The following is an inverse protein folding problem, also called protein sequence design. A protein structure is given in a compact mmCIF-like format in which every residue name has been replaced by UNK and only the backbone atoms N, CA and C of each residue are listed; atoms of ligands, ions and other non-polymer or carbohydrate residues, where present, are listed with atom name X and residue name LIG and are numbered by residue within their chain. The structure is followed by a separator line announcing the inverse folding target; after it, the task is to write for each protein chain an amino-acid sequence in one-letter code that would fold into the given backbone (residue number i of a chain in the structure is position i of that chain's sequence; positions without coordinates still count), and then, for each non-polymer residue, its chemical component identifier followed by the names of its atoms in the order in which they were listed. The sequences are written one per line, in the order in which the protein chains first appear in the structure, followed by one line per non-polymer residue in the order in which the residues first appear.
data_IF_633212306434
#
_entry.id   IF_633212306434
#
_cell.length_a   1.000
_cell.length_b   1.000
_cell.length_c   1.000
_cell.angle_alpha   90.00
_cell.angle_beta   90.00
_cell.angle_gamma   90.00
#
_symmetry.space_group_name_H-M   'P 1'
#
loop_
_entity.id
_entity.type
_entity.pdbx_description
1 polymer ?
#
# COMPACT_ATOMS: atom_id res chain seq x y z
N UNK A 1 -7.61 48.71 -12.23
CA UNK A 1 -6.55 48.41 -12.60
C UNK A 1 -6.44 46.80 -11.77
N UNK A 2 -6.50 45.85 -12.85
CA UNK A 2 -6.51 44.42 -12.57
C UNK A 2 -4.84 43.79 -12.44
N UNK A 3 -4.48 43.87 -11.55
CA UNK A 3 -2.74 43.64 -11.28
C UNK A 3 -2.65 42.24 -10.14
N UNK A 4 -3.50 41.25 -9.86
CA UNK A 4 -2.93 40.73 -8.27
C UNK A 4 -3.85 39.12 -9.03
N UNK A 5 -3.75 38.85 -10.28
CA UNK A 5 -4.09 37.29 -10.21
C UNK A 5 -3.56 36.31 -10.75
N UNK A 6 -2.00 36.78 -11.24
CA UNK A 6 -1.35 35.98 -12.69
C UNK A 6 -0.31 34.99 -11.63
N UNK A 7 -0.29 35.10 -10.19
CA UNK A 7 0.97 34.32 -9.89
C UNK A 7 0.64 32.89 -9.27
N UNK A 8 -0.27 33.10 -8.86
CA UNK A 8 -0.90 31.53 -7.98
C UNK A 8 -1.14 30.47 -8.93
N UNK A 9 -1.66 31.25 -9.96
CA UNK A 9 -1.95 30.32 -11.36
C UNK A 9 -0.98 29.61 -12.55
N UNK A 10 0.50 29.77 -11.79
CA UNK A 10 1.20 29.28 -12.72
C UNK A 10 2.05 28.52 -12.06
N UNK A 11 2.15 28.34 -10.22
CA UNK A 11 2.16 27.40 -9.41
C UNK A 11 1.48 25.54 -9.47
N UNK A 12 0.28 26.03 -9.87
CA UNK A 12 -0.77 24.73 -10.15
C UNK A 12 -0.61 24.11 -10.78
N UNK A 13 -0.14 25.03 -12.38
CA UNK A 13 0.20 23.91 -13.78
C UNK A 13 1.72 22.83 -13.51
N UNK A 14 2.58 23.53 -12.45
CA UNK A 14 3.59 22.42 -12.79
C UNK A 14 3.59 21.49 -11.84
N UNK A 15 2.81 21.53 -10.85
CA UNK A 15 2.47 20.49 -9.62
C UNK A 15 1.26 19.51 -10.63
N UNK A 16 0.83 20.18 -11.58
CA UNK A 16 -0.58 18.90 -12.44
C UNK A 16 0.73 18.35 -13.31
N UNK A 17 1.80 19.12 -13.69
CA UNK A 17 2.89 18.54 -14.64
C UNK A 17 3.26 17.24 -14.16
N UNK A 18 4.04 17.63 -12.91
CA UNK A 18 4.37 16.67 -12.14
C UNK A 18 3.59 15.23 -11.35
N UNK A 19 2.61 15.35 -11.43
CA UNK A 19 1.57 14.71 -11.10
C UNK A 19 0.77 13.68 -12.40
N UNK A 20 1.14 14.20 -13.55
CA UNK A 20 1.01 13.62 -14.89
C UNK A 20 1.63 13.12 -15.25
N UNK A 21 3.50 13.03 -15.01
CA UNK A 21 4.41 12.82 -15.28
C UNK A 21 4.69 10.87 -14.36
N UNK A 22 3.95 11.22 -13.61
CA UNK A 22 4.74 9.78 -12.33
C UNK A 22 2.82 8.79 -12.58
N UNK A 23 1.94 9.29 -13.27
CA UNK A 23 0.81 8.63 -13.42
C UNK A 23 0.48 7.73 -14.80
N UNK A 24 1.95 8.11 -15.57
CA UNK A 24 2.30 7.89 -16.77
C UNK A 24 3.48 6.78 -16.75
N UNK A 25 3.87 6.52 -15.42
CA UNK A 25 5.06 5.22 -15.59
C UNK A 25 4.34 3.74 -15.01
N UNK A 26 3.10 3.71 -14.58
CA UNK A 26 3.11 2.74 -14.55
C UNK A 26 1.78 2.21 -14.98
N UNK A 27 1.69 2.15 -16.21
CA UNK A 27 0.76 1.73 -17.06
C UNK A 27 1.36 0.10 -17.68
N UNK A 28 1.31 -0.85 -16.65
CA UNK A 28 1.46 -1.68 -17.55
C UNK A 28 0.55 -2.23 -18.41
N UNK A 29 1.16 -2.38 -19.44
CA UNK A 29 0.52 -2.60 -20.91
C UNK A 29 -0.21 -4.22 -20.72
N UNK A 30 -0.68 -4.85 -20.51
CA UNK A 30 -1.57 -6.24 -20.61
C UNK A 30 -3.03 -6.03 -19.99
N UNK A 31 -3.32 -5.27 -20.95
CA UNK A 31 -4.85 -5.83 -21.24
C UNK A 31 -5.44 -6.05 -22.69
N UNK A 32 -4.60 -5.98 -23.61
CA UNK A 32 -5.17 -6.00 -25.08
C UNK A 32 -4.74 -7.26 -25.98
N UNK A 33 -4.71 -8.36 -25.44
CA UNK A 33 -4.91 -9.91 -26.22
C UNK A 33 -5.86 -10.44 -24.96
N UNK A 34 -6.68 -11.34 -26.40
CA UNK A 34 -7.85 -11.20 -25.97
C UNK A 34 -8.96 -10.41 -25.13
N UNK A 35 -9.98 -9.88 -26.36
CA UNK A 35 -10.90 -8.80 -26.90
C UNK A 35 -11.08 -8.92 -27.77
N UNK A 36 -10.65 -10.06 -29.09
CA UNK A 36 -11.78 -10.17 -30.49
C UNK A 36 -12.75 -10.82 -30.64
N UNK A 37 -13.96 -9.90 -31.22
CA UNK A 37 -15.39 -10.54 -30.71
C UNK A 37 -15.90 -10.92 -30.06
N UNK A 38 -16.83 -9.12 -29.72
CA UNK A 38 -18.16 -9.57 -29.20
C UNK A 38 -18.26 -8.03 -30.18
N UNK A 39 -19.87 -8.54 -31.03
CA UNK A 39 -20.61 -7.51 -31.95
C UNK A 39 -21.15 -6.95 -30.93
N UNK A 40 -20.72 -5.43 -31.87
CA UNK A 40 -22.01 -4.19 -31.08
C UNK A 40 -23.18 -3.75 -30.93
N UNK A 41 -24.13 -4.17 -30.10
CA UNK A 41 -25.38 -3.39 -30.24
C UNK A 41 -26.24 -3.54 -28.70
N UNK A 42 -26.29 -2.51 -27.92
CA UNK A 42 -26.95 -2.82 -26.31
C UNK A 42 -26.19 -2.81 -25.34
N UNK A 43 -25.70 -1.70 -24.94
CA UNK A 43 -25.01 -1.51 -23.86
C UNK A 43 -25.02 -0.09 -23.31
N UNK A 44 -25.56 0.62 -22.32
CA UNK A 44 -25.31 2.04 -22.40
C UNK A 44 -23.66 2.24 -21.74
N UNK A 45 -23.04 2.99 -22.44
CA UNK A 45 -21.41 3.21 -22.14
C UNK A 45 -20.97 3.98 -20.53
N UNK A 46 -22.16 4.40 -19.91
CA UNK A 46 -22.19 5.02 -18.57
C UNK A 46 -21.84 4.50 -17.02
N UNK A 47 -22.54 2.89 -17.41
CA UNK A 47 -22.60 2.70 -15.91
C UNK A 47 -21.42 1.28 -15.73
N UNK A 48 -20.43 1.43 -16.92
CA UNK A 48 -19.12 0.49 -16.58
C UNK A 48 -17.86 1.39 -15.92
N UNK A 49 -17.96 2.53 -16.00
CA UNK A 49 -17.01 3.75 -15.43
C UNK A 49 -17.11 4.02 -14.09
N UNK A 50 -18.29 3.88 -13.46
CA UNK A 50 -18.39 4.56 -11.43
C UNK A 50 -17.95 2.92 -11.01
N UNK A 51 -18.01 1.92 -11.28
CA UNK A 51 -17.64 0.45 -10.81
C UNK A 51 -15.74 0.62 -10.62
N UNK A 52 -15.52 1.38 -11.67
CA UNK A 52 -13.41 1.55 -11.25
C UNK A 52 -13.40 2.94 -10.91
N UNK A 53 -14.04 3.43 -10.39
CA UNK A 53 -13.77 4.81 -9.78
C UNK A 53 -13.93 4.73 -8.01
N UNK A 54 -14.90 3.75 -7.86
CA UNK A 54 -15.11 3.52 -6.60
C UNK A 54 -13.88 2.60 -5.93
N UNK A 55 -13.67 1.44 -7.03
CA UNK A 55 -12.24 0.50 -6.46
C UNK A 55 -11.19 1.27 -6.81
N UNK A 56 -11.07 2.17 -7.88
CA UNK A 56 -9.60 3.28 -7.44
C UNK A 56 -9.82 4.05 -6.45
N UNK A 57 -10.87 4.35 -5.67
CA UNK A 57 -11.10 5.31 -4.56
C UNK A 57 -10.51 4.37 -3.30
N UNK A 58 -10.99 3.32 -3.33
CA UNK A 58 -10.91 2.49 -2.42
C UNK A 58 -9.10 1.60 -2.15
N UNK A 59 -8.64 1.39 -3.51
CA UNK A 59 -7.56 1.36 -3.35
C UNK A 59 -6.37 2.25 -3.75
N UNK A 60 -6.51 2.88 -4.08
CA UNK A 60 -5.31 4.19 -4.30
C UNK A 60 -5.72 5.44 -3.80
N UNK A 61 -5.58 5.25 -2.46
CA UNK A 61 -4.92 6.36 -2.26
C UNK A 61 -3.14 6.96 -2.41
N UNK A 62 -2.84 6.71 -3.38
CA UNK A 62 -1.57 7.59 -3.80
C UNK A 62 -1.62 8.93 -3.87
N UNK A 63 -0.48 9.31 -3.07
CA UNK A 63 -0.06 10.82 -2.39
C UNK A 63 -0.84 11.30 -1.87
N UNK A 64 -1.41 10.80 -0.41
CA UNK A 64 -1.33 11.22 0.89
C UNK A 64 0.35 10.98 1.13
N UNK A 65 0.87 12.96 1.72
CA UNK A 65 2.14 13.19 1.80
C UNK A 65 2.17 11.98 3.47
N UNK A 66 3.41 11.57 3.83
CA UNK A 66 3.25 10.56 4.95
C UNK A 66 3.49 12.07 6.26
N UNK A 67 2.67 11.82 7.13
CA UNK A 67 2.43 12.35 8.31
C UNK A 67 3.42 11.61 9.34
N UNK A 68 4.32 11.96 10.12
CA UNK A 68 5.29 11.89 11.04
C UNK A 68 4.13 11.78 12.42
N UNK A 69 4.13 10.94 13.44
CA UNK A 69 3.30 10.38 14.22
C UNK A 69 3.73 10.93 15.61
N UNK A 70 2.91 11.61 16.47
CA UNK A 70 3.62 11.64 18.11
C UNK A 70 4.04 10.39 18.71
N UNK A 71 4.52 10.30 19.82
CA UNK A 71 4.89 9.21 20.22
C UNK A 71 3.88 8.52 20.92
N UNK A 72 2.79 9.51 21.54
CA UNK A 72 1.39 9.44 22.43
C UNK A 72 0.67 8.78 21.67
N UNK A 73 0.32 9.31 19.79
CA UNK A 73 0.09 8.65 19.09
C UNK A 73 0.20 7.33 18.54
N UNK A 74 1.77 7.30 18.56
CA UNK A 74 2.34 5.91 17.82
C UNK A 74 2.04 4.29 19.52
N UNK A 75 1.51 5.38 20.51
CA UNK A 75 1.56 4.49 21.67
C UNK A 75 0.16 3.74 21.76
N UNK A 76 -0.67 4.85 21.41
CA UNK A 76 -2.40 4.66 21.29
C UNK A 76 -2.62 3.27 19.93
N UNK A 77 -1.67 3.70 18.76
CA UNK A 77 -2.07 2.82 17.56
C UNK A 77 -1.28 1.27 18.03
N UNK A 78 -0.28 0.88 18.45
CA UNK A 78 0.42 0.35 19.06
C UNK A 78 -0.18 -1.23 19.99
N UNK A 79 -1.04 -0.21 21.09
CA UNK A 79 -2.33 -0.74 22.00
C UNK A 79 -2.94 -1.61 21.24
N UNK A 80 -3.38 -1.29 19.33
CA UNK A 80 -4.40 -2.07 18.81
C UNK A 80 -3.40 -3.07 18.27
N UNK A 81 -2.54 -3.04 17.87
CA UNK A 81 -1.73 -4.00 16.96
C UNK A 81 -1.15 -4.76 18.03
N UNK A 82 -1.42 -6.25 18.24
CA UNK A 82 -0.66 -7.23 19.30
C UNK A 82 0.18 -7.49 18.39
N UNK A 83 1.50 -7.82 19.16
CA UNK A 83 3.00 -8.81 18.95
C UNK A 83 3.90 -7.33 17.91
N UNK A 84 3.37 -6.18 17.16
CA UNK A 84 4.16 -5.11 16.96
C UNK A 84 4.74 -4.23 18.34
N UNK A 85 5.65 -3.90 18.28
CA UNK A 85 6.39 -3.20 19.08
C UNK A 85 6.93 -2.05 18.70
N UNK A 86 7.59 -1.44 19.06
CA UNK A 86 8.76 -0.11 18.91
C UNK A 86 9.99 -0.44 19.48
N UNK A 87 10.82 -0.75 18.42
CA UNK A 87 12.08 -0.95 18.69
C UNK A 87 13.52 -0.36 18.35
N UNK A 88 14.28 0.77 18.41
CA UNK A 88 15.07 1.31 17.93
C UNK A 88 14.64 2.14 16.62
N UNK A 89 12.87 3.27 17.24
CA UNK A 89 12.61 3.75 16.46
C UNK A 89 12.04 3.34 15.32
N UNK A 90 11.90 2.27 14.88
CA UNK A 90 11.23 1.22 13.81
C UNK A 90 9.98 0.31 14.73
N UNK A 91 9.05 0.78 13.59
CA UNK A 91 7.73 -0.71 14.16
C UNK A 91 8.31 -2.10 13.73
N UNK A 92 8.35 -2.78 14.94
CA UNK A 92 9.19 -4.25 14.77
C UNK A 92 8.12 -5.56 14.56
N UNK A 93 7.95 -6.25 13.78
CA UNK A 93 7.28 -7.66 13.88
C UNK A 93 8.03 -8.73 13.92
N UNK A 94 7.98 -10.04 14.75
CA UNK A 94 8.57 -11.63 13.21
C UNK A 94 6.92 -12.06 13.34
N UNK A 95 7.05 -12.67 12.41
CA UNK A 95 5.90 -13.53 12.01
C UNK A 95 7.14 -15.09 11.64
N UNK A 96 6.05 -15.90 11.77
CA UNK A 96 6.66 -17.32 11.49
C UNK A 96 5.38 -18.19 10.44
N UNK A 97 6.03 -18.86 9.76
CA UNK A 97 4.97 -19.44 8.82
C UNK A 97 5.71 -20.77 8.84
N UNK A 98 4.69 -21.65 7.95
CA UNK A 98 4.78 -23.00 7.75
C UNK A 98 6.36 -23.90 7.52
N UNK A 99 6.37 -22.69 6.85
CA UNK A 99 7.78 -23.24 5.48
C UNK A 99 8.58 -22.35 5.06
N UNK A 100 9.31 -22.33 4.20
CA UNK A 100 9.97 -21.10 3.55
C UNK A 100 9.07 -20.76 1.98
N UNK A 101 8.50 -22.07 1.48
CA UNK A 101 7.67 -21.75 0.36
C UNK A 101 6.61 -20.67 0.93
N UNK A 102 6.29 -20.73 1.79
CA UNK A 102 4.50 -19.96 2.61
C UNK A 102 5.62 -18.50 3.04
N UNK A 103 6.40 -18.93 4.04
CA UNK A 103 7.58 -17.28 4.02
C UNK A 103 7.36 -16.73 2.71
N UNK A 104 8.41 -16.89 1.78
CA UNK A 104 8.01 -16.41 0.68
C UNK A 104 7.19 -15.96 -0.37
N UNK A 105 6.20 -16.61 -0.48
CA UNK A 105 4.92 -16.03 -0.96
C UNK A 105 4.39 -14.92 -0.11
N UNK A 106 4.56 -14.99 1.49
CA UNK A 106 3.79 -13.55 1.95
C UNK A 106 4.45 -12.75 1.53
N UNK A 107 5.90 -13.08 2.32
CA UNK A 107 6.79 -11.84 1.41
C UNK A 107 5.97 -11.07 -0.24
N UNK A 108 6.55 -12.03 -1.23
CA UNK A 108 5.98 -11.44 -2.42
C UNK A 108 4.92 -10.78 -2.76
N UNK A 109 3.78 -10.89 -1.57
CA UNK A 109 2.45 -10.00 -1.68
C UNK A 109 2.62 -9.36 -0.67
N UNK A 110 3.56 -9.10 0.07
CA UNK A 110 3.66 -7.81 0.64
C UNK A 110 4.73 -6.84 -0.05
N UNK A 111 5.27 -7.23 -0.68
CA UNK A 111 6.16 -6.54 -2.18
C UNK A 111 5.49 -6.07 -2.72
N UNK A 112 4.23 -6.60 -3.32
CA UNK A 112 3.45 -5.74 -4.49
C UNK A 112 2.42 -4.41 -3.40
N UNK A 113 1.77 -4.60 -2.37
CA UNK A 113 1.19 -3.98 -1.51
C UNK A 113 2.52 -2.17 -1.51
N UNK A 114 3.65 -2.51 -0.94
CA UNK A 114 4.73 -2.05 -0.66
C UNK A 114 4.99 -1.33 -1.81
N UNK A 115 4.77 -1.24 -3.18
CA UNK A 115 5.13 -1.11 -4.04
C UNK A 115 4.06 -0.28 -4.95
N UNK A 116 2.86 -0.40 -4.94
CA UNK A 116 1.74 -0.07 -4.84
C UNK A 116 1.60 1.37 -3.99
N UNK A 117 1.97 1.49 -2.66
CA UNK A 117 1.74 2.43 -1.68
C UNK A 117 3.17 3.22 -1.75
N UNK A 118 4.14 3.18 -3.00
CA UNK A 118 5.63 3.48 -3.13
C UNK A 118 5.84 3.53 -1.27
N UNK A 119 6.13 2.67 -0.37
CA UNK A 119 6.30 2.74 0.97
C UNK A 119 6.92 1.48 1.27
N UNK A 120 8.28 1.31 1.12
CA UNK A 120 8.66 0.05 1.49
C UNK A 120 9.45 -0.53 3.06
N UNK A 121 9.22 -1.65 2.92
CA UNK A 121 9.61 -2.46 4.35
C UNK A 121 11.08 -2.23 4.15
N UNK A 122 11.94 -2.42 5.71
CA UNK A 122 13.06 -3.10 5.82
C UNK A 122 12.71 -4.41 6.65
N UNK A 123 13.20 -5.70 6.10
CA UNK A 123 12.95 -6.86 6.21
C UNK A 123 14.14 -8.15 6.50
N UNK A 124 13.96 -9.00 7.00
CA UNK A 124 14.73 -9.95 7.13
C UNK A 124 14.21 -11.45 7.07
N UNK A 125 14.61 -12.43 5.91
CA UNK A 125 13.63 -13.75 6.82
C UNK A 125 14.87 -14.71 6.85
N UNK A 126 14.57 -15.58 7.68
CA UNK A 126 15.39 -16.41 7.92
C UNK A 126 14.73 -18.21 8.31
N UNK A 127 14.78 -18.72 6.49
CA UNK A 127 14.26 -20.27 6.55
C UNK A 127 12.13 -19.84 6.73
N UNK A 128 11.66 -20.29 7.86
CA UNK A 128 9.98 -20.04 7.90
C UNK A 128 9.94 -18.63 8.77
N UNK A 129 11.25 -17.77 9.53
CA UNK A 129 11.10 -16.48 10.13
C UNK A 129 10.63 -15.43 9.11
N UNK A 130 10.27 -14.30 9.41
CA UNK A 130 10.38 -12.92 8.60
C UNK A 130 10.28 -11.78 9.36
N UNK A 131 11.24 -11.28 9.81
CA UNK A 131 11.14 -9.97 10.90
C UNK A 131 10.87 -8.84 9.99
N UNK A 132 9.82 -7.80 10.17
CA UNK A 132 9.88 -6.48 9.53
C UNK A 132 10.32 -5.42 10.38
N UNK A 133 10.83 -4.58 10.08
CA UNK A 133 11.54 -3.00 10.76
C UNK A 133 10.75 -1.96 9.65
N UNK A 134 9.38 -1.07 10.27
CA UNK A 134 8.99 -0.08 9.46
C UNK A 134 9.47 1.15 10.30
N UNK A 135 9.55 1.90 9.24
CA UNK A 135 10.06 3.47 9.58
C UNK A 135 9.94 4.24 8.20
N UNK A 136 10.01 5.97 8.15
CA UNK A 136 9.39 6.56 6.95
C UNK A 136 10.60 7.19 7.08
N UNK A 137 11.35 7.19 5.94
CA UNK A 137 13.21 7.91 5.78
C UNK A 137 12.60 9.09 5.26
N UNK A 138 11.43 9.63 4.79
CA UNK A 138 11.05 10.92 4.40
C UNK A 138 10.87 11.34 5.20
N UNK A 139 10.26 11.81 6.56
CA UNK A 139 10.01 12.28 7.70
C UNK A 139 10.70 11.97 9.20
N UNK A 140 12.09 11.03 8.61
CA UNK A 140 13.11 10.78 10.03
C UNK A 140 12.61 9.69 10.99
N UNK A 141 11.67 9.08 10.94
CA UNK A 141 10.42 8.64 11.90
C UNK A 141 9.30 7.67 11.46
N UNK A 142 8.46 7.21 12.55
CA UNK A 142 7.50 6.43 12.07
C UNK A 142 6.29 7.69 11.66
N UNK A 143 5.45 7.59 10.61
CA UNK A 143 4.31 7.65 10.13
C UNK A 143 2.71 6.94 10.23
N UNK A 144 1.96 7.53 9.71
CA UNK A 144 0.49 7.04 9.26
C UNK A 144 0.94 5.66 8.17
N UNK A 145 1.98 5.73 7.00
CA UNK A 145 2.10 4.92 6.33
C UNK A 145 2.77 3.49 6.93
N UNK A 146 3.33 3.72 7.68
CA UNK A 146 4.24 2.52 8.38
C UNK A 146 3.03 1.90 8.90
N UNK A 147 2.22 2.05 9.80
CA UNK A 147 0.56 1.42 10.47
C UNK A 147 0.19 0.52 9.22
N UNK A 148 -0.07 1.35 8.47
CA UNK A 148 -1.28 0.98 6.94
C UNK A 148 -0.21 0.07 6.60
N UNK A 149 0.50 0.03 6.29
CA UNK A 149 1.58 -1.34 5.85
C UNK A 149 1.86 -2.13 6.90
N UNK A 150 1.94 -2.28 8.21
CA UNK A 150 2.02 -3.31 8.92
C UNK A 150 0.42 -3.85 9.33
N UNK A 151 -0.55 -3.10 9.15
CA UNK A 151 -2.04 -3.78 9.43
C UNK A 151 -2.36 -4.93 7.66
N UNK A 152 -1.71 -4.35 6.78
CA UNK A 152 -1.49 -5.09 5.33
C UNK A 152 -0.90 -6.33 5.63
N UNK A 153 0.47 -6.30 6.36
CA UNK A 153 0.90 -7.29 6.87
C UNK A 153 0.27 -8.61 7.73
N UNK A 154 -0.25 -7.72 8.54
CA UNK A 154 -1.00 -8.50 9.44
C UNK A 154 -2.29 -9.40 8.43
N UNK A 155 -3.36 -8.64 7.72
CA UNK A 155 -3.71 -8.98 6.68
C UNK A 155 -3.17 -10.68 5.81
N UNK A 156 -1.84 -10.01 5.50
CA UNK A 156 -1.32 -11.26 4.68
C UNK A 156 -0.90 -12.47 5.54
N UNK A 157 -0.33 -12.17 6.57
CA UNK A 157 0.02 -13.86 7.45
C UNK A 157 -0.84 -14.43 8.66
N UNK A 158 -1.90 -14.02 8.79
CA UNK A 158 -2.90 -14.06 9.30
C UNK A 158 -3.79 -15.12 8.63
N UNK A 159 -3.70 -14.75 7.19
CA UNK A 159 -4.73 -15.95 6.68
C UNK A 159 -3.89 -17.57 6.68
N UNK A 160 -2.85 -17.24 7.07
CA UNK A 160 -2.14 -19.10 6.95
C UNK A 160 -2.43 -19.57 8.33
N UNK A 161 -2.49 -18.80 9.66
CA UNK A 161 -2.54 -19.32 10.62
C UNK A 161 -3.85 -19.73 11.09
N UNK A 162 -5.22 -19.51 10.17
CA UNK A 162 -6.47 -20.01 10.15
C UNK A 162 -6.58 -21.21 10.11
N UNK A 163 -5.78 -21.36 8.62
CA UNK A 163 -5.57 -22.73 7.94
C UNK A 163 -4.74 -23.85 8.57
N UNK A 164 -4.00 -23.53 9.71
CA UNK A 164 -3.37 -24.77 10.56
C UNK A 164 -4.29 -25.17 11.67
N UNK A 165 -5.54 -24.79 12.01
CA UNK A 165 -6.55 -25.25 12.97
C UNK A 165 -7.43 -25.95 12.31
N UNK A 166 -7.71 -26.49 10.90
CA UNK A 166 -8.72 -27.22 10.49
C UNK A 166 -8.27 -28.60 10.60
N UNK A 167 -7.05 -28.81 10.43
CA UNK A 167 -5.70 -29.80 9.80
C UNK A 167 -5.51 -31.08 10.76
N UNK A 168 -5.88 -30.70 12.44
CA UNK A 168 -6.01 -31.60 13.32
C UNK A 168 -6.92 -31.79 13.77
N UNK A 169 -7.96 -33.46 12.93
CA UNK A 169 -9.02 -34.21 13.49
C UNK A 169 -8.32 -35.65 12.35
#
# INVERSE_FOLDING_TARGET
MPLFRSILARDISRERAALAYHARRIHIDRFSVVAKNVNNSQRPACLFLERTREFARKFWRCAVPARKLAEDEINKLLSRMNGWRLVSGKLHKQFECKDFNAAFGNMTRVALIAEAMNHHPEWANVWNRVSFDLSTHSVQGISDLDFVLAEKIEEIFAAQTASRATSGT
#
